data_IF_715330936085
#
_entry.id   IF_715330936085
#
_cell.length_a   1.000
_cell.length_b   1.000
_cell.length_c   1.000
_cell.angle_alpha   90.00
_cell.angle_beta   90.00
_cell.angle_gamma   90.00
#
_symmetry.space_group_name_H-M   'P 1'
#
loop_
_entity.id
_entity.type
_entity.pdbx_description
1 polymer ?
#
# COMPACT_ATOMS: atom_id res chain seq x y z
N UNK A 1 -23.18 63.59 8.51
CA UNK A 1 -24.09 62.83 8.03
C UNK A 1 -24.19 63.21 6.97
N UNK A 2 -24.25 62.56 5.50
CA UNK A 2 -24.23 62.67 4.37
C UNK A 2 -22.98 63.59 3.78
N UNK A 3 -22.35 63.45 2.94
CA UNK A 3 -21.88 63.95 1.97
C UNK A 3 -21.74 63.08 0.72
N UNK A 4 -21.91 63.73 -0.65
CA UNK A 4 -22.33 63.78 -2.17
C UNK A 4 -20.92 63.96 -2.78
N UNK A 5 -20.71 62.89 -3.45
CA UNK A 5 -20.78 62.85 -5.31
C UNK A 5 -19.52 64.29 -5.56
N UNK A 6 -18.39 63.72 -6.49
CA UNK A 6 -18.18 64.01 -7.63
C UNK A 6 -16.64 64.93 -7.56
N UNK A 7 -15.89 64.13 -8.16
CA UNK A 7 -14.97 64.78 -9.50
C UNK A 7 -13.32 64.54 -9.63
N UNK A 8 -13.59 63.77 -10.58
CA UNK A 8 -12.70 64.21 -12.37
C UNK A 8 -11.02 63.82 -11.96
N UNK A 9 -10.71 63.21 -13.21
CA UNK A 9 -9.54 63.09 -13.27
C UNK A 9 -8.53 64.09 -13.88
N UNK A 10 -6.87 63.43 -13.40
CA UNK A 10 -5.88 64.13 -13.75
C UNK A 10 -5.09 63.15 -13.94
N UNK A 11 -3.76 62.42 -15.13
CA UNK A 11 -2.90 61.66 -15.38
C UNK A 11 -1.34 62.45 -14.77
N UNK A 12 -0.66 61.75 -14.05
CA UNK A 12 0.73 61.87 -14.34
C UNK A 12 1.74 60.75 -14.06
N UNK A 13 2.94 59.89 -14.89
CA UNK A 13 3.95 59.32 -14.52
C UNK A 13 4.25 58.35 -14.51
N UNK A 14 4.91 57.68 -15.89
CA UNK A 14 5.48 56.46 -15.81
C UNK A 14 6.22 55.79 -14.84
N UNK A 15 6.24 54.44 -15.26
CA UNK A 15 7.55 53.68 -14.32
C UNK A 15 6.94 52.42 -14.86
N UNK A 16 7.09 51.84 -16.64
CA UNK A 16 7.67 50.51 -16.72
C UNK A 16 8.24 50.00 -15.71
N UNK A 17 8.06 48.89 -15.09
CA UNK A 17 9.40 47.70 -14.96
C UNK A 17 9.54 46.94 -15.99
N UNK A 18 11.03 47.25 -16.24
CA UNK A 18 11.79 46.34 -17.03
C UNK A 18 11.92 45.06 -16.68
N UNK A 19 11.72 43.93 -17.26
CA UNK A 19 11.75 42.41 -16.85
C UNK A 19 13.30 42.37 -16.86
N UNK A 20 13.10 42.24 -15.44
CA UNK A 20 14.38 41.20 -15.15
C UNK A 20 15.32 40.20 -16.05
N UNK A 21 16.12 39.74 -16.44
CA UNK A 21 16.60 38.26 -16.98
C UNK A 21 16.39 37.08 -16.36
N UNK A 22 15.54 36.63 -16.59
CA UNK A 22 15.47 35.05 -16.25
C UNK A 22 16.44 33.84 -15.95
N UNK A 23 16.93 34.21 -15.00
CA UNK A 23 18.56 33.41 -14.83
C UNK A 23 17.78 31.19 -15.41
N UNK A 24 18.80 30.72 -16.43
CA UNK A 24 18.06 29.81 -16.79
C UNK A 24 18.38 28.70 -15.82
N UNK A 25 17.56 27.91 -15.04
CA UNK A 25 17.03 26.82 -13.89
C UNK A 25 17.85 25.69 -14.91
N UNK A 26 18.85 24.84 -14.45
CA UNK A 26 19.34 23.98 -14.20
C UNK A 26 18.45 22.81 -13.83
N UNK A 27 18.08 22.00 -14.61
CA UNK A 27 17.14 21.08 -13.78
C UNK A 27 18.19 19.75 -13.31
N UNK A 28 17.81 19.93 -11.78
CA UNK A 28 18.89 18.67 -11.11
C UNK A 28 18.33 17.20 -11.54
N UNK A 29 19.82 16.83 -11.88
CA UNK A 29 19.97 15.13 -12.25
C UNK A 29 18.85 14.57 -11.24
N UNK A 30 17.66 13.39 -12.31
CA UNK A 30 16.91 12.91 -11.43
C UNK A 30 17.74 11.94 -10.53
N UNK A 31 17.34 11.78 -9.36
CA UNK A 31 18.08 10.75 -8.78
C UNK A 31 17.36 9.43 -9.39
N UNK A 32 18.60 8.61 -9.32
CA UNK A 32 18.50 6.68 -9.74
C UNK A 32 17.26 5.84 -8.73
N UNK A 33 16.02 5.78 -9.16
CA UNK A 33 15.16 5.01 -8.02
C UNK A 33 15.80 3.91 -7.43
N UNK A 34 15.70 3.69 -6.59
CA UNK A 34 16.21 3.02 -5.36
C UNK A 34 15.73 1.28 -6.69
N UNK A 35 17.09 0.32 -6.60
CA UNK A 35 16.91 -0.96 -6.99
C UNK A 35 15.72 -2.03 -6.16
N UNK A 36 14.62 -2.23 -7.15
CA UNK A 36 13.30 -3.07 -6.40
C UNK A 36 14.47 -4.30 -5.75
N UNK A 37 14.17 -4.94 -4.31
CA UNK A 37 14.33 -5.92 -3.87
C UNK A 37 13.27 -7.58 -4.94
N UNK A 38 14.08 -8.18 -5.43
CA UNK A 38 12.91 -9.27 -5.81
C UNK A 38 12.48 -9.80 -4.72
N UNK A 39 11.18 -10.10 -4.77
CA UNK A 39 10.17 -10.64 -3.48
C UNK A 39 10.91 -12.35 -3.94
N UNK A 40 11.46 -12.89 -2.74
CA UNK A 40 11.76 -14.26 -2.49
C UNK A 40 10.84 -15.28 -3.68
N UNK A 41 10.72 -16.34 -3.95
CA UNK A 41 10.45 -17.50 -3.90
C UNK A 41 9.39 -18.21 -3.15
N UNK A 42 10.25 -18.05 -1.99
CA UNK A 42 9.66 -18.90 -0.75
C UNK A 42 8.39 -17.62 -0.57
N UNK A 43 8.60 -16.78 -0.07
CA UNK A 43 7.55 -15.45 0.28
C UNK A 43 6.57 -15.66 -0.16
N UNK A 44 6.53 -15.74 -2.23
CA UNK A 44 5.45 -15.93 -2.87
C UNK A 44 4.60 -17.16 -2.20
N UNK A 45 5.65 -18.15 -2.40
CA UNK A 45 4.70 -19.79 -2.15
C UNK A 45 4.20 -19.55 -1.06
N UNK A 46 4.66 -18.97 0.45
CA UNK A 46 3.89 -18.56 1.64
C UNK A 46 2.65 -17.75 1.55
N UNK A 47 2.61 -16.85 0.49
CA UNK A 47 1.60 -15.54 0.26
C UNK A 47 0.18 -16.57 -0.13
N UNK A 48 0.74 -17.41 -1.39
CA UNK A 48 -0.12 -18.67 -1.85
C UNK A 48 -0.98 -19.46 -0.87
N UNK A 49 0.79 -20.34 -0.26
CA UNK A 49 -0.20 -20.94 0.50
C UNK A 49 -1.41 -20.41 1.94
N UNK A 50 -1.01 -19.20 2.71
CA UNK A 50 -1.86 -18.60 3.44
C UNK A 50 -3.04 -18.06 2.60
N UNK A 51 -3.08 -17.85 1.47
CA UNK A 51 -4.77 -17.09 0.76
C UNK A 51 -4.75 -18.69 0.47
N UNK A 52 -4.64 -19.42 0.01
CA UNK A 52 -5.63 -20.50 0.03
C UNK A 52 -5.69 -20.89 1.58
N UNK A 53 -5.57 -20.84 2.60
CA UNK A 53 -5.61 -21.15 4.07
C UNK A 53 -6.74 -20.68 4.73
N UNK A 54 -7.19 -19.26 4.03
CA UNK A 54 -7.84 -18.49 4.44
C UNK A 54 -9.06 -18.63 4.13
N UNK A 55 -9.35 -18.83 2.75
CA UNK A 55 -10.73 -19.72 1.93
C UNK A 55 -11.92 -20.10 2.97
N UNK A 56 -13.14 -19.41 3.13
CA UNK A 56 -13.94 -20.23 3.37
C UNK A 56 -14.75 -20.46 4.68
N UNK A 57 -15.60 -20.76 4.75
CA UNK A 57 -16.33 -21.23 6.03
C UNK A 57 -16.39 -21.77 7.01
N UNK A 58 -15.04 -21.98 8.07
CA UNK A 58 -15.14 -23.39 8.64
C UNK A 58 -15.06 -23.03 10.07
N UNK A 59 -15.30 -24.20 10.57
CA UNK A 59 -15.07 -24.13 12.44
C UNK A 59 -13.72 -22.98 12.70
N UNK A 60 -13.85 -21.95 13.77
CA UNK A 60 -12.97 -20.80 13.51
C UNK A 60 -11.69 -21.90 14.05
N UNK A 61 -11.52 -22.75 14.80
CA UNK A 61 -10.10 -23.43 15.58
C UNK A 61 -9.60 -24.40 14.41
N UNK A 62 -10.28 -24.96 13.63
CA UNK A 62 -9.59 -25.59 12.11
C UNK A 62 -9.04 -24.48 11.39
N UNK A 63 -9.97 -23.55 11.40
CA UNK A 63 -9.37 -22.35 10.55
C UNK A 63 -8.17 -21.28 11.09
N UNK A 64 -7.68 -21.64 12.27
CA UNK A 64 -7.09 -20.62 12.69
C UNK A 64 -5.28 -22.46 12.91
N UNK A 65 -5.95 -22.91 13.48
CA UNK A 65 -4.81 -24.42 12.88
C UNK A 65 -4.36 -24.43 11.78
N UNK A 66 -5.13 -24.10 10.27
CA UNK A 66 -4.43 -24.42 9.48
C UNK A 66 -3.46 -22.47 8.84
N UNK A 67 -4.19 -21.89 9.36
CA UNK A 67 -3.15 -20.72 9.20
C UNK A 67 -1.98 -20.66 9.95
N UNK A 68 -1.98 -21.04 11.12
CA UNK A 68 -1.01 -21.29 12.44
C UNK A 68 0.79 -21.47 11.57
N UNK A 69 1.09 -22.36 10.36
CA UNK A 69 2.14 -22.58 10.28
C UNK A 69 3.10 -21.81 8.99
N UNK A 70 1.41 -20.72 8.31
CA UNK A 70 2.17 -19.53 7.66
C UNK A 70 1.78 -18.73 8.10
N UNK A 71 1.93 -18.08 9.35
CA UNK A 71 1.53 -17.33 10.30
C UNK A 71 2.11 -16.44 11.45
N UNK A 72 2.47 -15.17 11.80
CA UNK A 72 3.29 -14.93 12.68
C UNK A 72 2.08 -15.27 13.96
N UNK A 73 3.03 -15.90 15.40
CA UNK A 73 2.33 -15.43 15.88
C UNK A 73 1.24 -14.40 16.62
N UNK A 74 1.81 -13.07 16.69
CA UNK A 74 1.17 -11.76 16.63
C UNK A 74 -0.06 -11.58 15.66
N UNK A 75 0.41 -11.92 14.32
CA UNK A 75 -0.91 -11.85 13.23
C UNK A 75 -2.18 -12.77 13.26
N UNK A 76 -1.39 -13.94 14.27
CA UNK A 76 -2.93 -15.14 14.39
C UNK A 76 -3.77 -14.76 15.45
N UNK A 77 -2.77 -14.02 16.83
CA UNK A 77 -3.60 -13.71 17.94
C UNK A 77 -4.43 -12.59 17.05
N UNK A 78 -4.00 -11.30 16.12
CA UNK A 78 -5.20 -10.64 15.89
C UNK A 78 -6.28 -11.32 14.91
N UNK A 79 -6.07 -12.10 14.30
CA UNK A 79 -7.10 -12.93 13.57
C UNK A 79 -8.29 -13.96 14.41
N UNK A 80 -7.39 -14.29 15.29
CA UNK A 80 -8.03 -15.23 16.93
C UNK A 80 -9.15 -14.33 17.26
N UNK A 81 -9.03 -12.53 17.02
CA UNK A 81 -9.81 -11.90 17.79
C UNK A 81 -10.78 -10.85 16.80
N UNK A 82 -10.33 -10.61 15.75
CA UNK A 82 -10.81 -9.96 14.67
C UNK A 82 -11.34 -10.79 13.57
N UNK A 83 -11.34 -11.86 13.08
CA UNK A 83 -11.50 -12.51 11.82
C UNK A 83 -13.17 -12.55 12.06
N UNK A 84 -13.71 -11.72 11.19
CA UNK A 84 -15.30 -11.89 11.06
C UNK A 84 -15.38 -13.16 10.13
N UNK A 85 -16.02 -14.37 10.03
CA UNK A 85 -15.81 -15.61 9.19
C UNK A 85 -17.00 -15.18 7.98
N UNK A 86 -17.73 -13.96 7.69
CA UNK A 86 -18.70 -13.46 6.71
C UNK A 86 -17.61 -12.75 5.69
N UNK A 87 -16.39 -12.32 6.07
CA UNK A 87 -15.43 -11.68 5.68
C UNK A 87 -14.81 -12.57 4.82
N UNK A 88 -14.27 -13.21 5.00
CA UNK A 88 -13.66 -14.75 4.26
C UNK A 88 -13.43 -14.62 2.83
N UNK A 89 -12.83 -14.65 1.73
CA UNK A 89 -13.06 -14.93 0.79
C UNK A 89 -13.31 -16.26 0.11
N UNK A 90 -14.03 -16.40 -0.95
CA UNK A 90 -14.80 -18.07 -0.96
C UNK A 90 -13.54 -19.00 -2.30
N UNK A 91 -13.07 -17.76 -2.52
CA UNK A 91 -11.39 -18.93 -3.37
C UNK A 91 -10.54 -17.87 -3.61
N UNK A 92 -9.78 -18.45 -4.21
CA UNK A 92 -8.30 -17.33 -4.89
C UNK A 92 -8.49 -17.58 -6.89
N UNK A 93 -8.63 -16.58 -7.23
CA UNK A 93 -9.18 -16.26 -8.44
C UNK A 93 -7.97 -16.16 -9.41
N UNK A 94 -6.69 -16.11 -8.70
CA UNK A 94 -5.26 -16.04 -9.46
C UNK A 94 -4.27 -16.80 -8.88
N UNK A 95 -3.21 -16.18 -9.59
CA UNK A 95 -1.69 -16.76 -8.85
C UNK A 95 -1.14 -15.09 -8.41
N UNK A 96 -0.48 -15.41 -7.12
CA UNK A 96 0.18 -14.38 -6.27
C UNK A 96 1.10 -13.33 -7.28
N UNK A 97 0.53 -12.00 -7.17
CA UNK A 97 1.69 -11.65 -7.75
C UNK A 97 2.64 -10.48 -6.86
N UNK A 98 3.74 -10.34 -7.32
CA UNK A 98 4.67 -9.72 -6.20
C UNK A 98 4.60 -8.21 -6.53
N UNK A 99 4.67 -7.29 -5.47
CA UNK A 99 4.61 -5.82 -5.19
C UNK A 99 5.94 -5.09 -5.29
N UNK A 100 6.23 -5.77 -3.51
CA UNK A 100 7.42 -4.89 -3.17
C UNK A 100 8.20 -5.99 -2.31
N UNK A 101 9.79 -5.84 -2.46
CA UNK A 101 10.55 -6.44 -1.39
C UNK A 101 11.37 -5.81 -1.02
N UNK A 102 12.02 -6.18 0.16
CA UNK A 102 13.04 -5.42 1.27
C UNK A 102 13.42 -6.88 1.67
N UNK A 103 15.05 -6.59 2.45
CA UNK A 103 15.66 -7.05 3.53
C UNK A 103 14.53 -7.94 4.33
N UNK A 104 14.15 -9.50 4.23
CA UNK A 104 13.39 -9.52 5.70
C UNK A 104 11.93 -9.35 5.15
N UNK A 105 11.40 -8.69 4.44
CA UNK A 105 10.05 -7.86 4.05
C UNK A 105 9.59 -8.57 2.61
N UNK A 106 8.15 -8.58 2.54
CA UNK A 106 7.87 -9.01 1.31
C UNK A 106 6.04 -8.48 1.14
N UNK A 107 5.83 -7.62 -0.07
CA UNK A 107 4.41 -7.23 -0.28
C UNK A 107 4.09 -8.13 -1.29
N UNK A 108 2.73 -9.07 -1.14
CA UNK A 108 2.06 -9.84 -2.42
C UNK A 108 0.85 -9.52 -2.23
N UNK A 109 -0.05 -9.13 -3.85
CA UNK A 109 -1.14 -9.54 -4.13
C UNK A 109 -1.44 -10.80 -4.35
N UNK A 110 -2.70 -11.27 -3.28
CA UNK A 110 -3.68 -12.92 -3.51
C UNK A 110 -4.61 -12.28 -4.34
N UNK A 111 -5.19 -12.56 -5.81
CA UNK A 111 -6.44 -11.96 -5.91
C UNK A 111 -7.44 -12.91 -5.25
N UNK A 112 -8.46 -12.89 -4.92
CA UNK A 112 -9.27 -13.53 -4.24
C UNK A 112 -10.82 -13.15 -5.22
N UNK A 113 -12.01 -13.96 -4.70
CA UNK A 113 -13.44 -14.06 -5.57
C UNK A 113 -13.72 -12.51 -4.79
N UNK A 114 -13.53 -11.69 -3.78
CA UNK A 114 -13.41 -10.36 -3.28
C UNK A 114 -12.78 -9.32 -3.50
N UNK A 115 -11.89 -9.49 -4.56
CA UNK A 115 -10.71 -8.19 -4.59
C UNK A 115 -9.58 -8.95 -4.03
N UNK A 116 -8.74 -8.15 -4.47
CA UNK A 116 -7.47 -8.43 -3.75
C UNK A 116 -6.94 -8.43 -2.59
N UNK A 117 -6.38 -9.76 -1.69
CA UNK A 117 -5.65 -9.16 -0.57
C UNK A 117 -4.42 -9.21 -0.76
N UNK A 118 -3.39 -7.67 -0.37
CA UNK A 118 -2.18 -7.19 0.18
C UNK A 118 -1.61 -8.09 1.21
N UNK A 119 -0.70 -9.03 1.45
CA UNK A 119 -0.44 -10.22 2.36
C UNK A 119 0.98 -9.23 2.38
N UNK A 120 1.11 -8.80 3.89
CA UNK A 120 2.70 -8.39 4.25
C UNK A 120 3.50 -9.68 4.75
N UNK A 121 4.48 -10.04 4.39
CA UNK A 121 5.16 -11.35 4.69
C UNK A 121 6.64 -10.72 5.61
N UNK A 122 6.98 -11.57 6.54
CA UNK A 122 8.47 -11.36 7.06
C UNK A 122 9.63 -12.77 7.01
N UNK A 123 9.97 -12.26 7.04
CA UNK A 123 11.47 -13.71 7.13
C UNK A 123 11.98 -13.76 8.79
N UNK A 124 11.61 -14.67 9.33
CA UNK A 124 11.92 -15.09 10.73
C UNK A 124 12.62 -15.97 10.68
N UNK A 125 14.16 -15.81 10.46
CA UNK A 125 15.13 -16.37 11.13
C UNK A 125 15.26 -17.48 9.86
N UNK A 126 14.99 -17.39 8.60
CA UNK A 126 14.78 -18.10 7.09
C UNK A 126 14.09 -18.76 6.69
N UNK A 127 12.64 -18.05 7.61
CA UNK A 127 11.54 -18.66 7.43
C UNK A 127 10.22 -17.32 7.24
N UNK A 128 9.72 -17.69 5.79
CA UNK A 128 8.87 -16.45 5.49
C UNK A 128 7.55 -17.18 6.27
N UNK A 129 6.64 -15.68 6.78
CA UNK A 129 5.46 -15.84 7.56
C UNK A 129 4.75 -14.67 7.50
N UNK A 130 3.46 -14.47 7.42
CA UNK A 130 2.36 -13.52 6.76
C UNK A 130 2.28 -13.12 8.14
N UNK A 131 2.82 -12.03 8.43
CA UNK A 131 3.04 -10.55 9.31
C UNK A 131 1.38 -9.51 9.35
N UNK A 132 0.88 -9.59 8.41
CA UNK A 132 -0.40 -9.25 7.67
C UNK A 132 -1.38 -9.32 6.65
N UNK A 133 -2.52 -8.66 6.38
CA UNK A 133 -3.00 -9.09 5.58
C UNK A 133 -4.06 -7.74 5.43
N UNK A 134 -4.31 -7.12 4.00
CA UNK A 134 -5.10 -6.12 4.02
C UNK A 134 -5.94 -6.07 3.07
N UNK A 135 -7.48 -5.32 2.33
CA UNK A 135 -7.78 -5.04 1.10
C UNK A 135 -6.41 -4.33 0.44
N UNK A 136 -6.10 -4.83 -1.05
CA UNK A 136 -5.26 -4.81 -1.66
C UNK A 136 -5.65 -2.56 -2.25
N UNK A 137 -4.87 -2.06 -1.92
CA UNK A 137 -5.04 0.09 -2.46
C UNK A 137 -5.98 0.42 -1.45
N UNK A 138 -6.06 -0.14 0.16
CA UNK A 138 -6.76 0.42 1.29
C UNK A 138 -5.29 1.06 1.38
N UNK A 139 -4.70 2.72 1.23
CA UNK A 139 -4.05 2.95 2.38
C UNK A 139 -4.27 4.87 2.82
#
# INVERSE_FOLDING_TARGET
MLAVVVAGSWSAGALSPEPAPAVPVVPAPARPDPPVVPVPSAALTTAEGWARAVVGPRDRDWWLAGLRPLTTAEFLSLLATEADERAAPRGVTGPAVPVSGANGSADVDAPTDRGAVRVQLADVGGTWLVAGADPAGAS
#
